data_IF_702033882103
#
_entry.id   IF_702033882103
#
_cell.length_a   1.000
_cell.length_b   1.000
_cell.length_c   1.000
_cell.angle_alpha   90.00
_cell.angle_beta   90.00
_cell.angle_gamma   90.00
#
_symmetry.space_group_name_H-M   'P 1'
#
loop_
_entity.id
_entity.type
_entity.pdbx_description
1 polymer ?
#
# COMPACT_ATOMS: atom_id res chain seq x y z
N UNK A 1 22.94 -63.05 63.35
CA UNK A 1 22.22 -61.36 62.90
C UNK A 1 23.01 -60.46 62.82
N UNK A 2 22.83 -60.02 61.82
CA UNK A 2 23.70 -58.57 61.38
C UNK A 2 22.65 -57.79 61.05
N UNK A 3 22.42 -56.45 61.66
CA UNK A 3 21.35 -55.65 62.06
C UNK A 3 22.37 -54.32 60.76
N UNK A 4 21.97 -54.00 59.90
CA UNK A 4 22.10 -53.33 58.63
C UNK A 4 21.65 -52.04 59.14
N UNK A 5 21.63 -50.75 59.84
CA UNK A 5 21.22 -49.53 59.72
C UNK A 5 21.48 -48.82 58.42
N UNK A 6 19.86 -48.41 57.94
CA UNK A 6 19.73 -47.60 56.47
C UNK A 6 19.89 -46.24 57.56
N UNK A 7 20.82 -45.27 57.05
CA UNK A 7 21.25 -44.13 57.17
C UNK A 7 20.70 -42.97 56.04
N UNK A 8 19.47 -42.95 56.29
CA UNK A 8 18.26 -41.47 55.40
C UNK A 8 19.01 -40.16 55.21
N UNK A 9 20.09 -40.53 54.07
CA UNK A 9 20.57 -38.97 54.10
C UNK A 9 19.23 -38.15 52.76
N UNK A 10 18.81 -37.39 54.26
CA UNK A 10 17.67 -36.46 53.79
C UNK A 10 18.81 -35.42 53.15
N UNK A 11 18.86 -34.96 51.61
CA UNK A 11 19.47 -33.82 50.65
C UNK A 11 18.46 -32.53 51.23
N UNK A 12 18.94 -31.59 51.74
CA UNK A 12 17.61 -30.33 51.70
C UNK A 12 17.74 -29.78 50.29
N UNK A 13 16.23 -29.93 49.09
CA UNK A 13 16.50 -29.36 47.97
C UNK A 13 16.68 -28.09 48.71
N UNK A 14 17.61 -26.81 48.35
CA UNK A 14 17.76 -25.16 48.28
C UNK A 14 17.16 -25.27 47.10
N UNK A 15 15.64 -24.38 47.42
CA UNK A 15 14.68 -23.66 46.16
C UNK A 15 15.71 -22.79 46.06
N UNK A 16 16.67 -22.37 44.94
CA UNK A 16 17.34 -21.06 45.11
C UNK A 16 16.15 -20.19 43.79
N UNK A 17 15.35 -19.57 44.88
CA UNK A 17 14.59 -18.79 44.05
C UNK A 17 15.17 -17.62 43.45
N UNK A 18 15.82 -17.42 41.88
CA UNK A 18 16.17 -16.93 41.29
C UNK A 18 15.42 -15.12 41.47
N UNK A 19 15.94 -14.23 42.52
CA UNK A 19 15.51 -13.11 42.81
C UNK A 19 16.02 -12.11 41.53
N UNK A 20 14.91 -11.64 40.83
CA UNK A 20 15.51 -10.49 39.43
C UNK A 20 16.51 -10.08 40.44
N UNK A 21 17.25 -9.55 39.90
CA UNK A 21 18.68 -8.40 40.10
C UNK A 21 17.56 -7.14 39.92
N UNK A 22 17.48 -6.34 40.52
CA UNK A 22 17.13 -4.81 40.36
C UNK A 22 18.08 -4.21 38.91
N UNK A 23 17.20 -3.47 37.91
CA UNK A 23 17.36 -2.88 36.97
C UNK A 23 18.31 -1.88 37.96
N UNK A 24 19.76 -1.72 37.51
CA UNK A 24 20.98 -1.39 38.07
C UNK A 24 21.62 -0.34 36.97
N UNK A 25 21.14 -0.78 35.84
CA UNK A 25 21.44 -0.10 34.34
C UNK A 25 21.09 1.24 33.61
N UNK A 26 21.69 2.38 33.38
CA UNK A 26 20.72 3.46 33.20
C UNK A 26 20.34 3.78 32.36
N UNK A 27 20.11 2.36 31.52
CA UNK A 27 19.91 2.55 30.06
C UNK A 27 18.49 2.20 30.33
N UNK A 28 17.34 3.30 29.18
CA UNK A 28 15.99 3.52 28.70
C UNK A 28 16.23 2.87 27.54
N UNK A 29 15.14 2.49 27.44
CA UNK A 29 14.51 2.03 25.83
C UNK A 29 12.78 2.68 25.41
N UNK A 30 12.77 3.44 24.54
CA UNK A 30 11.49 3.72 24.37
C UNK A 30 11.35 3.62 22.80
N UNK A 31 9.77 3.22 22.37
CA UNK A 31 9.35 3.45 21.11
C UNK A 31 8.83 4.49 21.01
N UNK A 32 8.76 5.39 19.93
CA UNK A 32 8.75 6.68 19.27
C UNK A 32 7.48 5.94 18.24
N UNK A 33 6.50 6.96 18.44
CA UNK A 33 5.51 6.83 17.60
C UNK A 33 5.35 7.94 16.51
N UNK A 34 5.92 8.71 15.66
CA UNK A 34 5.30 9.44 14.73
C UNK A 34 4.02 9.73 13.93
N UNK A 35 3.43 10.84 14.05
CA UNK A 35 2.11 11.38 13.76
C UNK A 35 2.26 11.09 12.16
N UNK A 36 1.07 10.71 11.58
CA UNK A 36 1.26 11.12 9.76
C UNK A 36 1.73 12.22 9.25
N UNK A 37 2.02 12.47 8.42
CA UNK A 37 2.35 13.55 7.81
C UNK A 37 1.74 13.68 6.33
N UNK A 38 1.82 14.92 5.33
CA UNK A 38 1.16 15.34 4.20
C UNK A 38 1.96 14.53 2.88
N UNK A 39 2.92 13.82 2.52
CA UNK A 39 3.79 13.29 1.91
C UNK A 39 3.36 11.94 1.97
N UNK A 40 2.77 11.00 0.76
CA UNK A 40 2.41 9.82 0.35
C UNK A 40 3.36 8.70 0.84
N UNK A 41 4.85 8.85 1.32
CA UNK A 41 5.51 7.97 2.35
C UNK A 41 5.26 8.17 3.75
N UNK A 42 5.02 9.65 3.84
CA UNK A 42 4.67 9.48 5.36
C UNK A 42 3.34 9.77 6.26
N UNK A 43 2.31 9.43 4.95
CA UNK A 43 1.04 9.53 5.79
C UNK A 43 0.55 8.48 6.46
N UNK A 44 0.91 7.43 6.67
CA UNK A 44 0.93 6.30 7.44
C UNK A 44 1.85 6.50 8.92
N UNK A 45 2.17 7.43 9.10
CA UNK A 45 3.08 7.78 10.63
C UNK A 45 4.26 7.02 10.13
N UNK A 46 4.92 7.01 11.74
CA UNK A 46 6.60 6.09 11.39
C UNK A 46 6.61 5.52 13.08
N UNK A 47 7.39 4.80 12.77
CA UNK A 47 7.98 3.60 14.38
C UNK A 47 9.18 4.20 14.31
N UNK A 48 10.20 4.08 15.44
CA UNK A 48 11.59 4.24 15.98
C UNK A 48 11.39 4.12 17.33
N UNK A 49 12.52 2.94 17.70
CA UNK A 49 13.45 3.11 18.96
C UNK A 49 14.66 4.05 19.22
N UNK A 50 14.06 4.35 20.66
CA UNK A 50 15.09 5.73 21.28
C UNK A 50 15.98 4.54 22.09
N UNK A 51 16.94 4.62 22.32
CA UNK A 51 18.02 4.25 23.54
C UNK A 51 18.75 5.51 24.01
N UNK A 52 18.51 5.36 25.56
CA UNK A 52 19.49 6.36 26.32
C UNK A 52 20.17 5.61 27.30
N UNK A 53 21.43 6.11 27.98
CA UNK A 53 22.42 5.91 29.18
C UNK A 53 23.18 7.26 29.66
N UNK A 54 22.45 7.48 30.39
CA UNK A 54 22.75 8.76 31.06
C UNK A 54 24.19 9.00 31.27
N UNK A 55 24.99 7.71 31.82
CA UNK A 55 26.30 7.83 32.60
C UNK A 55 27.02 7.48 31.08
N UNK A 56 26.51 7.20 29.88
CA UNK A 56 27.44 6.91 28.81
C UNK A 56 27.13 8.15 27.32
N UNK A 57 26.72 9.35 28.19
CA UNK A 57 26.03 10.44 27.27
C UNK A 57 25.28 9.85 25.57
N UNK A 58 24.76 8.49 25.60
CA UNK A 58 23.83 7.84 24.88
C UNK A 58 22.32 8.63 25.10
N UNK A 59 22.26 9.35 24.06
CA UNK A 59 20.40 9.57 23.04
C UNK A 59 20.77 9.25 21.65
N UNK A 60 20.05 8.17 21.23
CA UNK A 60 20.26 7.51 19.80
C UNK A 60 18.72 7.40 19.50
N UNK A 61 18.83 7.46 17.93
CA UNK A 61 17.74 6.83 17.83
C UNK A 61 18.05 5.58 16.43
N UNK A 62 17.03 4.55 16.53
CA UNK A 62 17.22 3.64 15.59
C UNK A 62 15.99 3.71 14.65
N UNK A 63 16.37 3.88 13.32
CA UNK A 63 14.84 4.27 12.47
C UNK A 63 15.29 2.81 11.48
N UNK A 64 14.49 2.44 11.56
CA UNK A 64 14.04 1.41 10.29
C UNK A 64 13.63 2.15 9.33
N UNK A 65 13.61 1.93 8.15
CA UNK A 65 12.96 2.42 6.74
C UNK A 65 13.61 3.31 5.87
N UNK A 66 14.78 3.79 6.40
CA UNK A 66 15.61 4.56 5.74
C UNK A 66 16.24 4.09 4.17
N UNK A 67 15.71 4.97 3.24
CA UNK A 67 15.76 4.23 1.56
C UNK A 67 16.46 5.21 0.95
N UNK A 68 17.04 5.09 -0.13
CA UNK A 68 17.87 5.75 -0.87
C UNK A 68 17.28 5.77 -2.23
N UNK A 69 16.75 7.61 -2.14
CA UNK A 69 15.96 8.25 -3.25
C UNK A 69 16.98 8.36 -4.69
N UNK A 70 18.06 8.29 -4.54
CA UNK A 70 19.14 8.13 -5.48
C UNK A 70 19.44 7.20 -6.33
N UNK A 71 19.06 5.82 -5.92
CA UNK A 71 19.26 4.34 -6.33
C UNK A 71 19.11 4.86 -7.57
N UNK A 72 19.73 4.52 -9.09
CA UNK A 72 19.29 4.64 -10.43
C UNK A 72 18.49 3.11 -10.83
N UNK A 73 18.25 2.47 -10.00
CA UNK A 73 17.98 1.10 -10.12
C UNK A 73 16.70 1.27 -9.58
N UNK A 74 15.87 2.25 -8.89
CA UNK A 74 14.38 2.03 -8.15
C UNK A 74 13.75 2.02 -8.67
N UNK A 75 13.44 2.79 -9.61
CA UNK A 75 11.65 2.14 -10.87
C UNK A 75 11.91 0.35 -10.91
N UNK A 76 13.03 -0.07 -11.14
CA UNK A 76 13.18 -1.58 -11.80
C UNK A 76 12.95 -2.45 -10.82
N UNK A 77 13.30 -2.09 -9.90
CA UNK A 77 13.45 -2.60 -7.84
C UNK A 77 11.88 -2.49 -7.34
N UNK A 78 11.75 -1.46 -7.85
CA UNK A 78 10.00 -1.08 -7.27
C UNK A 78 8.91 -1.93 -8.12
N UNK A 79 9.21 -1.96 -9.69
CA UNK A 79 8.55 -2.77 -10.28
C UNK A 79 8.51 -4.32 -10.21
N UNK A 80 9.94 -4.71 -9.71
CA UNK A 80 10.15 -6.76 -9.25
C UNK A 80 9.45 -6.64 -7.96
N UNK A 81 8.57 -5.50 -6.83
CA UNK A 81 8.62 -5.67 -5.57
C UNK A 81 9.88 -5.89 -5.01
N UNK A 82 11.13 -5.39 -5.47
CA UNK A 82 12.33 -5.61 -4.34
C UNK A 82 12.95 -4.47 -3.75
N UNK A 83 12.22 -3.54 -2.81
CA UNK A 83 12.57 -2.47 -1.79
C UNK A 83 13.43 -2.44 -1.24
N UNK A 84 14.65 -2.17 -1.20
CA UNK A 84 15.99 -2.23 -0.27
C UNK A 84 15.99 -1.07 0.34
N UNK A 85 16.05 -1.50 2.16
CA UNK A 85 15.54 -0.26 3.45
C UNK A 85 16.85 -0.94 4.08
N UNK A 86 17.28 -0.03 5.11
CA UNK A 86 17.74 0.17 5.88
C UNK A 86 17.73 0.67 7.38
N UNK A 87 18.06 0.21 7.93
CA UNK A 87 18.59 0.53 9.35
C UNK A 87 19.28 1.63 9.37
N UNK A 88 19.11 3.12 10.01
CA UNK A 88 19.89 4.45 10.33
C UNK A 88 19.73 4.14 11.85
N UNK A 89 20.86 5.12 12.15
CA UNK A 89 20.68 5.26 14.00
C UNK A 89 21.32 6.96 13.72
N UNK A 90 21.07 7.79 14.56
CA UNK A 90 21.58 9.00 14.72
C UNK A 90 20.97 10.02 16.26
N UNK A 91 20.93 11.13 16.60
CA UNK A 91 20.54 11.27 17.70
C UNK A 91 19.61 12.22 17.91
N UNK A 92 18.91 11.95 18.64
CA UNK A 92 17.41 12.03 19.26
C UNK A 92 17.01 13.37 18.74
N UNK A 93 18.06 14.70 19.02
CA UNK A 93 18.03 15.48 18.74
C UNK A 93 17.93 16.32 17.43
N UNK A 94 18.52 15.60 16.59
CA UNK A 94 18.29 15.15 14.91
C UNK A 94 16.97 14.69 14.90
N UNK A 95 16.47 13.95 14.93
CA UNK A 95 15.49 13.39 14.55
C UNK A 95 14.51 13.89 15.32
N UNK A 96 14.11 14.57 16.40
CA UNK A 96 13.09 15.78 16.80
C UNK A 96 13.26 17.28 15.96
N UNK A 97 14.43 17.25 15.26
CA UNK A 97 14.09 18.50 14.41
C UNK A 97 13.74 18.28 12.99
N UNK A 98 14.00 16.91 12.58
CA UNK A 98 13.52 16.46 11.43
C UNK A 98 11.93 15.96 11.33
N UNK A 99 10.96 15.55 12.37
CA UNK A 99 9.82 15.63 12.40
C UNK A 99 9.12 17.14 12.80
N UNK A 100 10.02 18.20 13.19
CA UNK A 100 9.54 19.77 13.19
C UNK A 100 9.22 20.32 12.33
N UNK A 101 10.46 19.67 11.27
CA UNK A 101 10.73 20.66 9.90
C UNK A 101 9.64 19.95 9.27
N UNK A 102 8.97 18.51 9.55
CA UNK A 102 7.76 18.33 8.87
C UNK A 102 6.21 17.97 9.19
N UNK A 103 6.47 19.31 10.49
CA UNK A 103 5.35 19.39 11.10
C UNK A 103 4.33 18.33 11.74
N UNK A 104 5.63 17.26 11.86
CA UNK A 104 4.85 15.78 12.86
C UNK A 104 4.64 15.76 14.43
N UNK A 105 3.78 15.35 15.04
CA UNK A 105 4.12 15.14 16.46
C UNK A 105 5.17 13.47 16.40
N UNK A 106 5.79 13.86 17.45
CA UNK A 106 6.14 12.34 18.20
C UNK A 106 5.84 12.13 19.67
N UNK A 107 5.05 10.67 19.58
CA UNK A 107 4.90 10.09 21.04
C UNK A 107 5.86 9.41 21.43
N UNK A 108 6.27 9.18 22.67
CA UNK A 108 7.39 8.14 23.35
C UNK A 108 6.64 7.42 24.31
N UNK A 109 7.08 6.21 24.07
CA UNK A 109 6.29 5.06 25.34
C UNK A 109 7.62 4.35 26.03
N UNK A 110 8.13 4.55 27.05
CA UNK A 110 9.12 3.99 27.79
C UNK A 110 9.19 2.33 28.16
N UNK A 111 9.41 1.59 27.90
CA UNK A 111 9.02 0.26 27.89
C UNK A 111 9.54 -0.20 28.93
N UNK A 112 8.93 -0.96 29.77
CA UNK A 112 9.51 -1.90 31.05
C UNK A 112 10.07 -3.48 31.11
N UNK A 113 11.20 -2.88 30.47
CA UNK A 113 12.62 -3.78 30.62
C UNK A 113 13.42 -4.07 31.67
N UNK A 114 14.12 -5.37 32.12
CA UNK A 114 14.77 -5.64 32.89
C UNK A 114 16.23 -5.17 32.15
N UNK A 115 17.14 -4.91 33.35
CA UNK A 115 18.65 -5.31 32.67
C UNK A 115 19.33 -5.63 32.06
N UNK A 116 18.66 -6.91 32.03
CA UNK A 116 19.41 -7.85 30.92
C UNK A 116 18.55 -7.93 29.17
N UNK A 117 17.19 -7.71 29.33
CA UNK A 117 16.34 -7.46 28.52
C UNK A 117 16.70 -6.23 27.42
N UNK A 118 17.24 -4.83 28.44
CA UNK A 118 17.37 -3.78 27.76
C UNK A 118 18.69 -3.81 27.15
N UNK A 119 19.42 -4.84 27.42
CA UNK A 119 21.22 -4.57 27.22
C UNK A 119 21.15 -5.47 26.04
N UNK A 120 20.42 -6.58 26.38
CA UNK A 120 20.12 -7.64 24.49
C UNK A 120 19.28 -6.81 24.00
N UNK A 121 18.86 -5.80 24.23
CA UNK A 121 17.84 -5.30 22.96
C UNK A 121 18.88 -4.00 22.08
N UNK A 122 20.05 -3.58 23.20
CA UNK A 122 20.56 -2.43 22.77
C UNK A 122 21.50 -3.32 22.01
N UNK A 123 22.17 -4.42 22.04
CA UNK A 123 23.04 -4.84 21.78
C UNK A 123 22.87 -5.97 20.27
N UNK A 124 21.51 -5.94 20.10
CA UNK A 124 20.50 -6.48 18.73
C UNK A 124 20.56 -5.59 18.11
N UNK A 125 20.00 -4.47 18.50
CA UNK A 125 20.02 -3.30 17.65
C UNK A 125 21.49 -2.56 16.93
N UNK A 126 22.58 -2.20 18.15
CA UNK A 126 23.79 -2.17 17.42
C UNK A 126 24.21 -3.35 16.42
N UNK A 127 23.99 -4.88 16.90
CA UNK A 127 24.35 -5.75 15.79
C UNK A 127 23.61 -5.29 14.59
N UNK A 128 22.50 -5.45 14.69
CA UNK A 128 21.86 -4.76 13.34
C UNK A 128 21.95 -3.80 12.29
N UNK A 129 22.50 -2.41 12.73
CA UNK A 129 23.03 -1.57 12.67
C UNK A 129 24.24 -1.41 12.10
N UNK A 130 24.85 -2.79 11.60
CA UNK A 130 26.65 -2.80 11.25
C UNK A 130 25.99 -2.99 9.54
N UNK A 131 26.69 -2.41 9.16
CA UNK A 131 27.21 -2.29 7.62
C UNK A 131 26.87 -3.15 6.92
N UNK A 132 27.16 -4.15 7.18
CA UNK A 132 26.82 -5.82 6.33
C UNK A 132 24.84 -6.19 7.17
N UNK A 133 24.85 -5.81 8.20
CA UNK A 133 23.43 -6.20 8.71
C UNK A 133 22.35 -5.23 8.29
N UNK A 134 22.16 -4.13 7.96
CA UNK A 134 21.33 -3.02 8.04
C UNK A 134 20.45 -3.01 6.85
N UNK A 135 20.99 -3.35 5.96
CA UNK A 135 20.06 -3.58 4.94
C UNK A 135 18.68 -4.73 4.88
N UNK A 136 17.86 -4.28 4.18
CA UNK A 136 16.92 -5.27 4.64
C UNK A 136 15.83 -5.52 2.96
N UNK A 137 15.14 -6.48 2.80
CA UNK A 137 13.65 -5.91 1.83
C UNK A 137 12.77 -5.60 2.15
N UNK A 138 12.36 -4.01 2.38
CA UNK A 138 10.66 -3.82 2.92
C UNK A 138 9.50 -4.25 2.35
N UNK A 139 8.44 -4.55 2.84
CA UNK A 139 7.52 -4.97 2.55
C UNK A 139 6.70 -4.51 3.63
N UNK A 140 5.07 -3.37 3.29
CA UNK A 140 4.61 -2.07 2.90
C UNK A 140 4.05 -3.04 4.57
N UNK A 141 3.45 -3.97 4.55
CA UNK A 141 2.21 -4.61 5.58
C UNK A 141 2.61 -5.98 6.44
N UNK A 142 3.83 -6.06 6.09
CA UNK A 142 4.58 -7.32 6.45
C UNK A 142 5.58 -6.94 7.31
N UNK A 143 6.99 -6.26 6.32
CA UNK A 143 8.00 -6.17 7.21
C UNK A 143 8.31 -4.91 6.71
N UNK A 144 7.96 -3.40 7.58
CA UNK A 144 8.17 -2.36 7.61
C UNK A 144 8.63 -2.32 9.18
N UNK A 145 9.11 -0.36 8.87
CA UNK A 145 9.77 -0.12 10.22
C UNK A 145 8.57 0.02 11.60
N UNK A 146 7.59 -0.25 11.45
CA UNK A 146 6.83 -0.81 12.60
C UNK A 146 6.77 -2.06 13.29
N UNK A 147 6.62 -3.09 11.90
CA UNK A 147 6.71 -4.35 12.48
C UNK A 147 8.22 -5.38 12.90
N UNK A 148 9.51 -4.19 11.79
CA UNK A 148 10.65 -4.57 13.15
C UNK A 148 10.61 -4.37 13.94
N UNK A 149 10.45 -2.63 14.49
CA UNK A 149 10.31 -2.33 15.58
C UNK A 149 9.40 -3.29 17.14
N UNK A 150 8.71 -3.50 16.60
CA UNK A 150 7.60 -4.78 17.25
C UNK A 150 8.59 -5.86 17.29
N UNK A 151 8.79 -6.48 16.45
CA UNK A 151 9.42 -7.91 16.55
C UNK A 151 10.75 -7.84 17.05
N UNK A 152 11.65 -6.61 17.00
CA UNK A 152 12.74 -6.45 17.70
C UNK A 152 12.47 -6.09 19.22
N UNK A 153 11.59 -5.60 19.60
CA UNK A 153 11.35 -5.82 21.00
C UNK A 153 11.00 -6.96 21.31
N UNK A 154 9.73 -7.71 21.21
CA UNK A 154 9.36 -8.44 20.99
C UNK A 154 10.31 -9.95 21.61
N UNK A 155 11.19 -10.26 20.21
CA UNK A 155 12.28 -10.87 20.46
C UNK A 155 12.91 -11.12 21.68
N UNK A 156 13.56 -9.74 21.64
CA UNK A 156 14.67 -9.27 23.26
C UNK A 156 14.04 -9.08 24.29
N UNK A 157 12.67 -9.20 24.42
CA UNK A 157 11.88 -9.26 25.81
C UNK A 157 12.46 -10.98 26.32
N UNK A 158 12.54 -11.47 25.64
CA UNK A 158 12.41 -13.25 26.05
C UNK A 158 11.42 -13.43 26.80
N UNK A 159 11.07 -12.86 26.95
CA UNK A 159 8.86 -13.55 27.60
C UNK A 159 7.83 -13.51 26.62
N UNK A 160 7.38 -14.40 27.21
CA UNK A 160 5.71 -13.97 26.08
C UNK A 160 5.48 -12.44 26.59
N UNK A 161 5.45 -11.98 25.70
CA UNK A 161 4.53 -10.71 25.26
C UNK A 161 3.11 -10.78 24.67
N UNK A 162 2.40 -11.04 25.57
CA UNK A 162 0.64 -10.72 25.30
C UNK A 162 0.26 -9.02 24.95
N UNK A 163 -0.27 -9.51 23.69
CA UNK A 163 -1.25 -8.05 23.31
C UNK A 163 -2.67 -8.10 23.72
N UNK A 164 -3.13 -7.37 24.16
CA UNK A 164 -4.66 -7.31 24.46
C UNK A 164 -5.36 -6.81 23.06
N UNK A 165 -6.58 -7.25 22.44
CA UNK A 165 -6.80 -7.14 21.55
C UNK A 165 -7.70 -5.39 20.95
N UNK A 166 -6.69 -5.14 20.04
CA UNK A 166 -6.87 -3.49 19.79
C UNK A 166 -7.81 -3.52 18.04
N UNK A 167 -8.34 -4.72 17.84
CA UNK A 167 -9.14 -4.63 16.51
C UNK A 167 -10.55 -4.55 16.69
N UNK A 168 -11.65 -4.10 16.37
CA UNK A 168 -12.93 -4.38 16.63
C UNK A 168 -13.19 -5.75 16.12
N UNK A 169 -14.48 -6.51 16.47
CA UNK A 169 -15.05 -7.25 16.83
C UNK A 169 -15.19 -8.27 15.07
N UNK A 170 -15.32 -7.19 13.88
CA UNK A 170 -15.92 -6.96 12.83
C UNK A 170 -14.15 -6.58 12.25
N UNK A 171 -13.43 -7.24 12.09
CA UNK A 171 -11.50 -6.73 11.73
C UNK A 171 -12.06 -6.33 10.65
N UNK A 172 -11.27 -4.75 10.18
CA UNK A 172 -11.21 -4.37 8.65
C UNK A 172 -10.20 -4.80 7.97
N UNK A 173 -9.91 -5.40 6.78
CA UNK A 173 -9.13 -5.55 6.09
C UNK A 173 -8.06 -3.97 5.82
N UNK A 174 -6.66 -5.03 5.07
CA UNK A 174 -5.56 -4.01 5.16
C UNK A 174 -6.01 -3.17 4.30
N UNK A 175 -6.75 -2.83 3.29
CA UNK A 175 -6.80 -1.95 2.46
C UNK A 175 -8.10 -0.86 3.19
N UNK A 176 -9.21 -1.68 3.89
CA UNK A 176 -9.40 -0.41 5.13
C UNK A 176 -8.86 0.78 6.03
N UNK A 177 -7.35 -0.27 6.42
CA UNK A 177 -6.52 0.18 7.49
C UNK A 177 -6.13 1.45 6.66
N UNK A 178 -5.30 1.07 5.33
CA UNK A 178 -5.05 1.89 4.07
C UNK A 178 -5.40 3.14 4.18
N UNK A 179 -6.62 3.28 3.59
CA UNK A 179 -7.88 4.00 3.30
C UNK A 179 -7.95 5.10 4.30
N UNK A 180 -8.15 4.27 6.02
CA UNK A 180 -8.50 5.48 6.93
C UNK A 180 -7.42 6.45 6.94
N UNK A 181 -5.97 6.49 6.53
CA UNK A 181 -5.17 7.17 6.74
C UNK A 181 -5.15 8.31 5.30
N UNK A 182 -5.47 7.36 4.52
CA UNK A 182 -5.37 8.31 3.02
C UNK A 182 -6.87 9.28 2.94
N UNK A 183 -8.02 8.64 3.54
CA UNK A 183 -8.92 9.76 3.54
C UNK A 183 -8.90 10.99 4.89
N UNK A 184 -7.89 10.08 6.12
CA UNK A 184 -7.73 11.54 6.74
C UNK A 184 -6.47 12.52 6.62
N UNK A 185 -6.24 11.48 5.16
CA UNK A 185 -5.18 13.24 4.20
C UNK A 185 -5.55 13.68 3.46
N UNK A 186 -6.77 13.28 3.25
CA UNK A 186 -7.32 14.30 2.19
C UNK A 186 -7.10 13.77 0.61
N UNK A 187 -6.28 12.25 0.44
CA UNK A 187 -5.19 12.15 -0.27
C UNK A 187 -6.47 11.25 -1.77
N UNK A 188 -6.98 11.58 -1.82
CA UNK A 188 -7.59 10.77 -2.62
C UNK A 188 -7.10 10.28 -4.25
N UNK A 189 -6.37 10.90 -4.49
CA UNK A 189 -5.87 10.64 -5.78
C UNK A 189 -4.79 9.27 -5.43
N UNK A 190 -3.92 9.69 -4.81
CA UNK A 190 -3.31 8.89 -4.27
C UNK A 190 -3.97 7.06 -3.61
N UNK A 191 -4.84 7.35 -3.18
CA UNK A 191 -5.80 6.31 -2.90
C UNK A 191 -6.74 5.78 -4.25
N UNK A 192 -6.96 6.46 -5.06
CA UNK A 192 -7.14 5.45 -6.52
C UNK A 192 -6.21 4.90 -7.36
N UNK A 193 -4.93 5.97 -7.00
CA UNK A 193 -3.93 4.77 -7.60
C UNK A 193 -3.30 4.00 -6.93
N UNK A 194 -3.60 3.59 -5.58
CA UNK A 194 -3.15 2.63 -4.69
C UNK A 194 -4.11 1.54 -4.91
N UNK A 195 -5.54 2.11 -4.91
CA UNK A 195 -6.77 0.69 -5.50
C UNK A 195 -6.48 0.10 -7.12
N UNK A 196 -5.68 0.97 -7.40
CA UNK A 196 -5.62 0.41 -9.53
C UNK A 196 -4.66 -0.73 -9.10
N UNK A 197 -4.07 -0.47 -8.11
CA UNK A 197 -2.44 -1.42 -7.93
C UNK A 197 -2.43 -2.29 -7.44
N UNK A 198 -3.06 -2.58 -6.34
CA UNK A 198 -2.89 -3.11 -5.28
C UNK A 198 -4.25 -4.36 -5.97
N UNK A 199 -3.68 -5.52 -5.84
CA UNK A 199 -4.41 -6.69 -5.94
C UNK A 199 -5.60 -7.28 -4.34
N UNK A 200 -6.16 -7.94 -4.70
CA UNK A 200 -7.31 -8.31 -3.72
C UNK A 200 -6.70 -9.11 -2.57
N UNK A 201 -5.16 -9.58 -2.22
CA UNK A 201 -4.76 -10.03 -0.94
C UNK A 201 -4.59 -8.94 0.00
N UNK A 202 -4.96 -7.42 -0.68
CA UNK A 202 -5.25 -6.31 0.76
C UNK A 202 -6.57 -6.36 1.21
N UNK A 203 -7.56 -7.37 0.75
CA UNK A 203 -8.76 -7.10 1.05
C UNK A 203 -9.29 -8.35 2.09
N UNK A 204 -8.35 -8.61 2.19
CA UNK A 204 -8.03 -10.10 3.32
C UNK A 204 -8.28 -9.20 4.65
N UNK A 205 -9.09 -9.76 5.82
CA UNK A 205 -9.18 -8.99 7.26
C UNK A 205 -8.27 -9.08 7.93
N UNK A 206 -7.46 -8.20 8.60
CA UNK A 206 -6.36 -8.75 9.60
C UNK A 206 -6.54 -8.99 10.97
N UNK A 207 -5.03 -9.38 11.23
CA UNK A 207 -5.43 -10.33 12.48
C UNK A 207 -5.14 -8.98 13.47
N UNK A 208 -5.20 -9.26 15.18
CA UNK A 208 -4.48 -8.23 15.81
C UNK A 208 -3.00 -7.71 15.53
N UNK A 209 -2.13 -9.06 15.40
CA UNK A 209 -0.66 -8.58 15.18
C UNK A 209 -0.52 -8.10 13.95
N UNK A 210 -1.10 -8.80 12.76
CA UNK A 210 -1.23 -7.97 11.42
C UNK A 210 -1.46 -6.44 11.26
N UNK A 211 -2.80 -5.87 12.18
CA UNK A 211 -3.29 -4.57 12.27
C UNK A 211 -2.10 -3.81 12.77
N UNK A 212 -0.82 -4.32 13.78
CA UNK A 212 0.25 -3.78 13.82
C UNK A 212 1.52 -3.09 13.06
N UNK A 213 0.74 -3.45 11.96
CA UNK A 213 1.99 -2.87 11.23
C UNK A 213 1.90 -1.23 10.75
N UNK A 214 1.01 -0.87 11.01
CA UNK A 214 1.11 0.80 11.27
C UNK A 214 1.18 1.15 12.55
N UNK A 215 1.95 2.28 12.74
CA UNK A 215 2.21 3.05 14.02
C UNK A 215 1.36 3.33 15.14
N UNK A 216 0.30 3.55 14.98
CA UNK A 216 -0.60 4.09 15.90
C UNK A 216 -1.43 2.71 16.34
N UNK A 217 -1.24 1.81 15.40
CA UNK A 217 -2.06 0.15 16.09
C UNK A 217 -0.88 -0.15 16.75
N UNK A 218 0.83 -0.09 16.57
CA UNK A 218 1.52 -0.66 17.66
C UNK A 218 1.69 -0.17 19.07
N UNK A 219 1.29 1.30 18.78
CA UNK A 219 1.26 2.28 19.93
C UNK A 219 0.22 1.71 20.81
N UNK A 220 -1.25 1.43 20.28
CA UNK A 220 -2.27 0.96 21.31
C UNK A 220 -1.77 -0.42 21.99
N UNK A 221 -0.99 -1.06 20.60
CA UNK A 221 -0.71 -2.63 21.28
C UNK A 221 0.00 -2.31 22.38
N UNK A 222 0.78 -1.83 22.10
CA UNK A 222 1.55 -1.75 23.43
C UNK A 222 1.44 -1.10 24.65
N UNK A 223 0.39 -0.19 24.59
CA UNK A 223 -0.03 0.53 26.06
C UNK A 223 -0.60 -0.65 26.91
N UNK A 224 -1.17 -1.91 25.83
CA UNK A 224 -2.12 -2.54 27.05
C UNK A 224 -1.19 -3.72 27.24
N UNK A 225 -0.02 -3.58 26.25
CA UNK A 225 0.80 -5.35 26.31
C UNK A 225 1.43 -5.43 27.85
N UNK A 226 1.75 -6.72 27.88
CA UNK A 226 2.25 -7.30 29.17
C UNK A 226 3.23 -8.27 29.07
N UNK A 227 4.34 -8.04 29.90
CA UNK A 227 5.49 -8.57 29.56
C UNK A 227 5.63 -9.69 31.52
N UNK A 228 5.81 -10.88 31.15
CA UNK A 228 5.71 -11.87 32.45
C UNK A 228 4.75 -11.27 33.86
N UNK A 229 3.44 -10.89 33.34
CA UNK A 229 2.38 -10.27 34.16
C UNK A 229 2.56 -8.77 34.44
N UNK A 230 3.95 -8.39 33.43
CA UNK A 230 3.78 -6.72 34.28
C UNK A 230 3.60 -5.90 33.10
N UNK A 231 2.75 -5.28 32.95
CA UNK A 231 2.94 -3.47 32.05
C UNK A 231 4.11 -3.38 31.42
N UNK A 232 3.96 -3.93 29.69
CA UNK A 232 5.15 -3.51 29.03
C UNK A 232 5.86 -1.74 28.78
N UNK A 233 4.29 -1.10 28.74
CA UNK A 233 4.23 0.72 28.72
C UNK A 233 4.61 1.21 30.32
N UNK A 234 5.34 2.09 30.90
CA UNK A 234 5.75 2.42 32.25
C UNK A 234 4.94 3.50 32.17
N UNK A 235 5.57 4.67 31.04
CA UNK A 235 5.00 5.92 30.45
C UNK A 235 4.75 6.43 29.19
N UNK A 236 3.56 7.05 28.94
CA UNK A 236 3.87 7.35 27.71
C UNK A 236 3.54 9.32 27.51
N UNK A 237 3.96 10.26 26.74
CA UNK A 237 4.69 11.33 26.67
C UNK A 237 4.76 12.04 25.59
N UNK A 238 4.25 12.96 24.94
CA UNK A 238 4.57 13.74 23.94
C UNK A 238 6.08 14.34 24.18
N UNK A 239 7.00 13.98 23.21
CA UNK A 239 8.44 14.27 22.86
C UNK A 239 8.07 15.38 21.75
N UNK A 240 7.33 15.43 21.29
CA UNK A 240 6.77 16.59 20.27
C UNK A 240 5.44 17.05 19.91
N UNK A 241 5.39 18.29 20.76
CA UNK A 241 3.80 18.12 19.81
C UNK A 241 3.58 19.54 18.96
N UNK A 242 3.14 18.75 18.30
CA UNK A 242 2.48 20.06 17.04
C UNK A 242 1.58 19.46 16.52
N UNK A 243 0.58 21.11 16.65
CA UNK A 243 -0.48 21.24 15.92
C UNK A 243 -1.07 20.26 14.91
N UNK A 244 -1.99 19.36 14.96
CA UNK A 244 -2.14 18.92 13.65
C UNK A 244 -2.42 19.65 12.20
N UNK A 245 -1.99 19.52 11.17
CA UNK A 245 -3.35 21.07 10.04
C UNK A 245 -4.48 20.55 10.26
N UNK A 246 -5.35 20.77 9.64
CA UNK A 246 -6.50 20.52 9.30
C UNK A 246 -6.56 19.89 7.60
N UNK A 247 -7.08 19.08 7.49
CA UNK A 247 -7.07 18.37 6.02
C UNK A 247 -7.47 19.55 4.87
N UNK A 248 -6.92 19.52 4.35
CA UNK A 248 -7.43 20.21 2.96
C UNK A 248 -8.68 19.52 2.02
N UNK A 249 -9.08 20.49 2.43
CA UNK A 249 -11.20 20.39 1.48
C UNK A 249 -10.01 20.58 -0.06
N UNK A 250 -10.42 19.39 -0.83
CA UNK A 250 -10.67 19.72 -2.43
C UNK A 250 -11.84 19.07 -3.07
N UNK A 251 -12.64 19.86 -3.68
CA UNK A 251 -13.55 19.34 -4.67
C UNK A 251 -13.02 18.83 -5.93
N UNK A 252 -11.61 18.94 -6.20
CA UNK A 252 -11.45 17.63 -7.21
C UNK A 252 -10.77 16.40 -6.87
N UNK A 253 -12.02 15.85 -6.13
CA UNK A 253 -11.52 14.36 -6.00
C UNK A 253 -11.65 14.06 -7.19
N UNK A 254 -11.16 12.72 -7.69
CA UNK A 254 -11.44 11.46 -8.80
C UNK A 254 -12.75 11.32 -9.48
N UNK A 255 -13.46 11.06 -8.24
CA UNK A 255 -14.72 10.48 -8.40
C UNK A 255 -14.99 12.16 -8.41
N UNK A 256 -15.33 13.12 -8.29
CA UNK A 256 -15.79 14.54 -9.11
C UNK A 256 -15.39 14.80 -10.42
N UNK A 257 -13.86 14.13 -10.80
CA UNK A 257 -13.55 14.69 -11.89
C UNK A 257 -13.95 14.01 -13.01
N UNK A 258 -13.47 12.75 -12.60
CA UNK A 258 -14.36 11.18 -13.95
C UNK A 258 -15.87 11.54 -13.77
N UNK A 259 -17.17 11.94 -12.86
CA UNK A 259 -18.45 11.91 -12.51
C UNK A 259 -18.73 13.06 -13.75
N UNK A 260 -17.92 14.12 -13.75
CA UNK A 260 -18.08 15.23 -14.69
C UNK A 260 -17.66 15.05 -15.96
N UNK A 261 -16.59 13.96 -16.30
CA UNK A 261 -15.84 13.79 -17.27
C UNK A 261 -17.40 12.82 -18.17
N UNK A 262 -17.91 12.05 -17.40
CA UNK A 262 -18.84 10.87 -18.11
C UNK A 262 -20.39 11.74 -18.19
N UNK A 263 -20.24 12.64 -17.62
CA UNK A 263 -21.87 13.46 -17.74
C UNK A 263 -21.41 14.14 -19.33
N UNK A 264 -20.17 15.07 -19.18
CA UNK A 264 -20.25 15.38 -20.60
C UNK A 264 -19.45 15.07 -21.94
N UNK A 265 -19.23 13.60 -21.50
CA UNK A 265 -18.88 12.70 -22.72
C UNK A 265 -19.97 11.85 -22.78
N UNK A 266 -20.91 11.59 -22.39
CA UNK A 266 -22.42 11.52 -22.35
C UNK A 266 -23.08 12.00 -23.19
N UNK A 267 -23.33 13.43 -22.92
CA UNK A 267 -23.98 14.47 -23.51
C UNK A 267 -23.46 14.70 -25.42
N UNK A 268 -22.36 15.01 -24.84
CA UNK A 268 -21.81 14.77 -26.63
C UNK A 268 -21.52 13.70 -27.25
N UNK A 269 -21.56 12.25 -27.38
CA UNK A 269 -22.19 11.12 -27.64
C UNK A 269 -23.32 10.50 -28.69
N UNK A 270 -24.69 11.75 -28.16
CA UNK A 270 -25.82 11.74 -28.48
C UNK A 270 -25.42 13.34 -29.78
N UNK A 271 -24.19 13.92 -30.12
CA UNK A 271 -24.64 15.15 -30.73
C UNK A 271 -24.11 14.39 -31.92
N UNK A 272 -25.23 14.97 -32.80
CA UNK A 272 -24.39 14.99 -34.55
C UNK A 272 -23.61 15.88 -34.75
N UNK A 273 -23.27 17.03 -34.50
CA UNK A 273 -22.10 17.93 -34.88
C UNK A 273 -21.37 17.47 -35.39
N UNK A 274 -20.48 17.59 -36.05
CA UNK A 274 -19.31 17.40 -37.02
C UNK A 274 -18.07 17.63 -36.12
N UNK A 275 -18.03 18.91 -34.87
CA UNK A 275 -16.72 19.22 -34.11
C UNK A 275 -16.58 18.26 -32.98
N UNK A 276 -18.03 18.41 -32.35
CA UNK A 276 -18.40 17.15 -31.08
C UNK A 276 -17.60 15.95 -31.73
N UNK A 277 -18.11 15.24 -32.67
CA UNK A 277 -17.70 13.93 -33.03
C UNK A 277 -15.92 13.69 -33.65
N UNK A 278 -16.27 14.78 -34.21
CA UNK A 278 -13.81 14.82 -33.96
C UNK A 278 -13.47 14.86 -32.82
N UNK A 279 -14.54 15.54 -31.79
CA UNK A 279 -13.34 15.70 -30.59
C UNK A 279 -13.48 14.25 -29.97
N UNK A 280 -15.16 13.59 -30.15
CA UNK A 280 -14.74 12.47 -29.61
C UNK A 280 -13.77 11.22 -30.29
N UNK A 281 -13.70 11.17 -31.58
CA UNK A 281 -12.51 10.42 -31.89
C UNK A 281 -11.10 10.70 -31.07
N UNK A 282 -10.45 11.70 -30.90
CA UNK A 282 -9.25 12.01 -30.52
C UNK A 282 -9.54 11.94 -28.88
N UNK A 283 -10.49 12.08 -28.23
CA UNK A 283 -10.70 11.56 -26.76
C UNK A 283 -10.88 10.42 -26.86
N UNK A 284 -11.24 9.48 -27.47
CA UNK A 284 -11.48 7.96 -27.58
C UNK A 284 -10.04 7.07 -27.69
N UNK A 285 -9.45 7.89 -28.54
CA UNK A 285 -7.73 7.72 -28.88
C UNK A 285 -7.21 7.78 -27.43
N UNK A 286 -7.40 8.95 -26.59
CA UNK A 286 -6.83 9.25 -25.67
C UNK A 286 -7.08 8.52 -24.19
N UNK A 287 -7.95 8.26 -24.47
CA UNK A 287 -9.29 7.89 -23.62
C UNK A 287 -9.03 6.32 -23.14
N UNK A 288 -8.54 5.11 -24.36
CA UNK A 288 -8.06 3.91 -24.75
C UNK A 288 -6.91 3.95 -24.56
N UNK A 289 -6.14 4.62 -25.04
CA UNK A 289 -4.97 4.50 -24.77
C UNK A 289 -4.45 4.69 -23.05
N UNK A 290 -4.65 5.50 -22.41
CA UNK A 290 -4.74 5.37 -21.33
C UNK A 290 -5.16 4.38 -20.26
N UNK A 291 -6.40 3.76 -20.80
CA UNK A 291 -6.78 2.76 -20.00
C UNK A 291 -6.29 1.39 -20.78
N UNK A 292 -5.52 1.01 -22.04
CA UNK A 292 -4.74 0.12 -21.93
C UNK A 292 -3.36 0.02 -21.39
N UNK A 293 -2.45 1.61 -21.24
CA UNK A 293 -1.31 1.54 -20.23
C UNK A 293 -1.33 0.72 -19.01
N UNK A 294 -2.73 1.59 -17.99
CA UNK A 294 -3.10 1.07 -16.84
C UNK A 294 -3.31 -0.65 -16.94
N UNK A 295 -4.17 -1.38 -17.97
CA UNK A 295 -3.89 -2.65 -17.61
C UNK A 295 -2.62 -3.48 -18.16
N UNK A 296 -2.02 -2.87 -18.35
CA UNK A 296 -0.86 -3.15 -19.13
C UNK A 296 0.73 -3.20 -17.98
N UNK A 297 0.33 -2.04 -17.24
CA UNK A 297 0.62 -1.87 -15.77
C UNK A 297 0.54 -2.49 -14.81
N UNK A 298 -0.97 -2.95 -14.87
CA UNK A 298 -1.44 -4.02 -13.78
C UNK A 298 -1.11 -5.68 -14.15
N UNK A 299 -1.08 -6.00 -15.32
CA UNK A 299 -0.52 -6.85 -15.41
C UNK A 299 1.00 -7.32 -15.68
N UNK A 300 1.38 -6.33 -15.69
CA UNK A 300 2.67 -6.41 -15.66
C UNK A 300 3.19 -6.43 -14.01
N UNK A 301 2.49 -5.71 -13.11
CA UNK A 301 2.52 -5.91 -11.84
C UNK A 301 2.24 -7.32 -11.26
N UNK A 302 1.39 -7.75 -11.64
CA UNK A 302 0.93 -8.80 -11.08
C UNK A 302 1.54 -10.33 -11.50
N UNK A 303 2.41 -9.76 -12.81
CA UNK A 303 3.08 -11.30 -13.67
C UNK A 303 4.60 -11.24 -12.21
N UNK A 304 5.28 -10.16 -12.27
CA UNK A 304 6.55 -9.96 -11.74
C UNK A 304 6.88 -9.14 -10.43
N UNK A 305 6.17 -8.90 -9.78
CA UNK A 305 6.12 -8.73 -8.34
C UNK A 305 6.24 -9.79 -7.61
N UNK A 306 7.61 -9.76 -6.84
CA UNK A 306 7.89 -11.19 -5.53
C UNK A 306 6.91 -10.86 -4.59
N UNK A 307 6.04 -9.54 -4.43
CA UNK A 307 5.45 -9.73 -3.06
C UNK A 307 4.14 -9.38 -2.90
N UNK A 308 3.96 -10.00 -4.27
CA UNK A 308 2.49 -10.30 -4.42
C UNK A 308 1.22 -9.77 -4.37
N UNK A 309 1.46 -8.24 -3.50
CA UNK A 309 0.59 -6.92 -3.34
C UNK A 309 -0.24 -6.88 -4.84
N UNK A 310 0.32 -6.93 -5.32
CA UNK A 310 -0.74 -6.63 -7.05
C UNK A 310 -1.27 -7.77 -7.64
N UNK A 311 -0.92 -8.84 -6.69
CA UNK A 311 -1.59 -9.72 -7.34
C UNK A 311 -3.39 -10.66 -7.74
N UNK A 312 -4.19 -10.73 -8.14
CA UNK A 312 -5.33 -11.32 -8.41
C UNK A 312 -6.09 -9.93 -8.50
N UNK A 313 -5.55 -9.04 -9.42
CA UNK A 313 -6.00 -7.46 -9.72
C UNK A 313 -7.30 -7.37 -10.44
N UNK A 314 -8.30 -7.40 -10.24
CA UNK A 314 -9.79 -7.50 -10.51
C UNK A 314 -10.14 -6.20 -11.46
N UNK A 315 -9.28 -4.79 -10.94
CA UNK A 315 -9.46 -4.05 -12.11
C UNK A 315 -8.83 -4.31 -13.40
N UNK A 316 -7.69 -5.70 -13.59
CA UNK A 316 -7.88 -5.93 -15.31
C UNK A 316 -9.09 -6.30 -16.39
N UNK A 317 -9.81 -6.51 -15.43
CA UNK A 317 -11.90 -6.84 -16.03
C UNK A 317 -12.17 -5.64 -16.39
N UNK A 318 -12.03 -4.73 -16.72
CA UNK A 318 -12.20 -3.34 -17.27
C UNK A 318 -11.61 -2.31 -17.82
N UNK A 319 -9.95 -2.05 -17.22
CA UNK A 319 -8.68 -1.67 -17.61
C UNK A 319 -7.92 -2.71 -18.47
N UNK A 320 -8.93 -3.19 -19.85
CA UNK A 320 -8.41 -4.04 -20.90
C UNK A 320 -6.54 -4.06 -21.66
N UNK A 321 -5.61 -4.44 -21.32
CA UNK A 321 -4.21 -4.15 -22.17
C UNK A 321 -4.37 -3.94 -23.78
N UNK A 322 -5.76 -4.74 -24.03
CA UNK A 322 -5.91 -4.90 -25.65
C UNK A 322 -6.28 -3.64 -26.20
N UNK A 323 -7.19 -2.67 -25.07
CA UNK A 323 -7.30 -1.18 -25.51
C UNK A 323 -6.31 -0.66 -26.04
N UNK A 324 -4.63 -0.66 -25.39
CA UNK A 324 -3.83 0.31 -26.06
C UNK A 324 -3.86 -0.07 -27.58
N UNK A 325 -3.53 -1.43 -28.19
CA UNK A 325 -3.20 -0.95 -29.67
C UNK A 325 -4.25 -0.54 -30.39
N UNK A 326 -5.57 -0.69 -30.09
CA UNK A 326 -6.91 -0.14 -30.33
C UNK A 326 -6.95 1.25 -30.30
N UNK A 327 -6.40 1.79 -29.50
CA UNK A 327 -6.44 3.07 -29.31
C UNK A 327 -6.21 3.90 -30.55
N UNK A 328 -4.90 3.32 -31.04
CA UNK A 328 -4.66 4.04 -32.56
C UNK A 328 -5.73 3.85 -33.98
N UNK A 329 -6.33 2.83 -33.88
CA UNK A 329 -6.90 2.70 -34.55
C UNK A 329 -8.95 2.87 -34.54
N UNK A 330 -8.96 3.60 -33.25
CA UNK A 330 -10.40 3.69 -32.83
C UNK A 330 -11.49 4.24 -34.00
N UNK A 331 -10.66 5.30 -34.44
CA UNK A 331 -11.67 5.57 -35.30
C UNK A 331 -11.54 5.14 -36.87
N UNK A 332 -10.87 4.19 -37.12
CA UNK A 332 -11.33 3.47 -38.53
C UNK A 332 -12.58 2.49 -38.30
N UNK A 333 -13.18 2.59 -39.77
CA UNK A 333 -14.67 2.14 -39.34
C UNK A 333 -14.53 0.77 -40.59
N UNK A 334 -14.03 -0.69 -39.16
CA UNK A 334 -13.66 -1.93 -39.52
C UNK A 334 -14.65 -2.71 -39.15
N UNK A 335 -15.01 -3.29 -39.36
CA UNK A 335 -16.05 -4.70 -38.89
C UNK A 335 -15.39 -5.33 -37.77
N UNK A 336 -13.67 -5.95 -37.37
CA UNK A 336 -13.40 -6.59 -36.81
C UNK A 336 -13.41 -5.31 -35.17
N UNK A 337 -13.63 -3.99 -35.05
CA UNK A 337 -13.54 -3.06 -34.40
C UNK A 337 -14.46 -2.91 -33.74
N UNK A 338 -15.17 -3.10 -34.71
CA UNK A 338 -17.21 -3.01 -34.03
C UNK A 338 -17.58 -3.94 -33.06
N UNK A 339 -16.96 -5.40 -33.59
CA UNK A 339 -17.37 -6.33 -33.06
C UNK A 339 -16.46 -6.21 -31.29
N UNK A 340 -15.20 -6.01 -31.43
CA UNK A 340 -14.42 -5.32 -30.43
C UNK A 340 -15.32 -5.27 -29.37
N UNK A 341 -15.61 -3.53 -29.88
CA UNK A 341 -16.33 -2.72 -28.58
C UNK A 341 -17.42 -3.50 -28.46
N UNK A 342 -18.08 -3.71 -29.50
CA UNK A 342 -19.72 -4.69 -29.07
C UNK A 342 -19.39 -5.84 -27.56
N UNK A 343 -18.43 -6.42 -27.51
CA UNK A 343 -17.74 -7.23 -26.43
C UNK A 343 -17.20 -6.29 -25.40
N UNK A 344 -16.33 -5.15 -26.16
CA UNK A 344 -16.02 -4.47 -24.48
C UNK A 344 -17.03 -3.62 -23.68
N UNK A 345 -18.56 -3.28 -24.75
CA UNK A 345 -19.30 -2.75 -23.95
C UNK A 345 -20.38 -4.47 -22.91
N UNK A 346 -20.20 -5.15 -23.47
CA UNK A 346 -20.86 -6.44 -22.41
C UNK A 346 -19.86 -6.80 -21.10
N UNK A 347 -18.71 -6.70 -21.59
CA UNK A 347 -17.99 -7.15 -20.63
C UNK A 347 -17.98 -6.04 -19.56
N UNK A 348 -17.80 -4.83 -20.23
CA UNK A 348 -18.22 -3.73 -19.16
C UNK A 348 -19.50 -3.66 -18.31
N UNK A 349 -20.47 -4.22 -18.44
CA UNK A 349 -21.79 -4.30 -18.16
C UNK A 349 -21.88 -5.24 -16.84
N UNK A 350 -21.22 -6.46 -17.77
CA UNK A 350 -21.06 -7.65 -16.60
C UNK A 350 -20.34 -7.24 -15.34
N UNK A 351 -19.10 -6.53 -15.95
CA UNK A 351 -18.32 -5.86 -14.35
C UNK A 351 -19.22 -5.07 -13.78
N UNK A 352 -19.55 -4.13 -14.36
CA UNK A 352 -20.58 -3.25 -13.58
C UNK A 352 -21.90 -3.92 -12.52
N UNK A 353 -22.32 -5.18 -12.92
CA UNK A 353 -23.29 -5.76 -12.45
C UNK A 353 -23.07 -6.44 -11.28
N UNK A 354 -21.53 -7.14 -11.62
CA UNK A 354 -21.03 -8.49 -10.88
C UNK A 354 -20.10 -7.25 -9.70
N UNK A 355 -20.34 -5.92 -9.52
CA UNK A 355 -19.26 -5.10 -9.00
C UNK A 355 -19.33 -5.50 -7.49
N UNK A 356 -20.34 -5.57 -7.09
CA UNK A 356 -20.52 -6.03 -5.80
C UNK A 356 -20.23 -7.59 -4.96
N UNK A 357 -20.26 -8.45 -6.01
CA UNK A 357 -19.54 -9.99 -5.97
C UNK A 357 -18.26 -10.04 -6.30
N UNK A 358 -17.62 -9.01 -6.28
CA UNK A 358 -16.14 -8.69 -6.90
C UNK A 358 -15.43 -8.80 -5.35
N UNK A 359 -14.48 -10.04 -4.67
CA UNK A 359 -13.70 -10.02 -3.51
C UNK A 359 -12.66 -8.77 -3.38
N UNK A 360 -12.08 -7.83 -4.45
CA UNK A 360 -11.78 -6.79 -4.74
C UNK A 360 -12.53 -5.43 -3.78
N UNK A 361 -12.03 -4.70 -3.36
CA UNK A 361 -12.66 -3.33 -3.58
C UNK A 361 -12.26 -2.66 -3.75
N UNK A 362 -12.84 -2.05 -4.84
CA UNK A 362 -12.68 -1.45 -6.14
C UNK A 362 -13.26 0.08 -5.67
N UNK A 363 -12.12 1.09 -6.45
CA UNK A 363 -12.18 2.63 -5.82
C UNK A 363 -13.57 3.37 -6.94
N UNK A 364 -14.47 3.52 -5.82
CA UNK A 364 -15.73 4.73 -6.41
C UNK A 364 -15.52 5.13 -7.95
N UNK A 365 -14.43 5.68 -7.78
CA UNK A 365 -13.71 6.57 -8.82
C UNK A 365 -14.06 5.83 -10.33
N UNK A 366 -13.94 4.37 -10.18
CA UNK A 366 -13.95 3.52 -11.06
C UNK A 366 -15.74 3.75 -11.69
N UNK A 367 -16.69 3.74 -11.27
CA UNK A 367 -17.70 3.85 -11.38
C UNK A 367 -17.99 4.40 -12.93
N UNK A 368 -17.87 6.33 -12.71
CA UNK A 368 -18.04 7.00 -13.91
C UNK A 368 -17.22 6.67 -15.07
N UNK A 369 -15.94 6.22 -14.91
CA UNK A 369 -15.13 5.47 -15.96
C UNK A 369 -15.73 3.97 -16.77
N UNK A 370 -16.15 3.31 -16.13
CA UNK A 370 -16.96 2.39 -16.64
C UNK A 370 -18.23 2.92 -17.60
N UNK A 371 -19.12 4.02 -17.11
CA UNK A 371 -20.05 4.52 -17.51
C UNK A 371 -19.30 5.07 -19.13
N UNK A 372 -18.30 6.26 -19.16
CA UNK A 372 -17.69 6.13 -20.26
C UNK A 372 -17.39 5.35 -21.18
N UNK A 373 -16.84 4.18 -20.63
CA UNK A 373 -16.13 2.74 -21.62
C UNK A 373 -17.35 2.48 -22.16
N UNK A 374 -18.95 2.14 -21.52
CA UNK A 374 -20.16 1.86 -22.18
C UNK A 374 -20.65 2.35 -23.38
N UNK A 375 -20.56 3.60 -23.00
CA UNK A 375 -21.17 4.56 -23.81
C UNK A 375 -20.58 4.76 -24.94
N UNK A 376 -19.14 5.22 -25.05
CA UNK A 376 -18.19 5.24 -26.03
C UNK A 376 -18.27 3.51 -26.97
N UNK A 377 -17.93 2.49 -26.04
CA UNK A 377 -17.80 1.11 -26.89
C UNK A 377 -19.60 0.93 -27.55
N UNK A 378 -20.42 1.40 -26.57
CA UNK A 378 -22.11 1.24 -27.89
C UNK A 378 -21.88 2.03 -29.07
N UNK A 379 -21.28 3.32 -29.24
CA UNK A 379 -21.71 4.10 -30.38
C UNK A 379 -20.48 3.73 -31.32
N UNK A 380 -19.18 3.09 -30.83
CA UNK A 380 -18.31 2.40 -31.54
C UNK A 380 -18.34 1.54 -31.95
N UNK A 381 -19.58 0.32 -30.97
CA UNK A 381 -19.54 -1.43 -31.86
C UNK A 381 -20.74 -0.73 -32.97
N UNK A 382 -21.68 0.44 -33.23
CA UNK A 382 -22.61 0.87 -33.97
C UNK A 382 -22.47 1.55 -34.91
N UNK A 383 -20.96 2.17 -35.25
CA UNK A 383 -20.86 2.93 -36.39
C UNK A 383 -21.44 2.35 -37.42
N UNK A 384 -22.20 3.18 -38.34
CA UNK A 384 -22.15 2.70 -39.87
C UNK A 384 -21.25 2.33 -40.86
N UNK A 385 -20.67 1.29 -41.17
CA UNK A 385 -19.70 1.02 -41.89
C UNK A 385 -20.52 1.68 -43.56
N UNK A 386 -19.51 2.05 -44.11
CA UNK A 386 -19.64 2.34 -45.98
C UNK A 386 -19.41 0.42 -46.55
N UNK A 387 -20.62 0.37 -47.10
CA UNK A 387 -20.40 -0.44 -48.16
C UNK A 387 -19.69 -0.33 -49.30
N UNK A 388 -18.82 -0.88 -49.57
CA UNK A 388 -17.93 -0.45 -50.94
C UNK A 388 -18.34 -0.48 -51.58
N UNK A 389 -18.99 0.57 -52.81
CA UNK A 389 -19.71 -0.06 -53.65
C UNK A 389 -18.69 -0.18 -55.22
N UNK A 390 -19.28 -1.60 -55.56
CA UNK A 390 -18.05 -2.43 -56.90
C UNK A 390 -18.13 -0.68 -57.70
N UNK A 391 -16.31 -1.30 -58.01
CA UNK A 391 -16.18 -0.30 -59.08
C UNK A 391 -16.47 -0.60 -60.37
N UNK A 392 -17.59 -0.12 -60.99
CA UNK A 392 -17.61 -0.30 -62.41
C UNK A 392 -16.89 -0.22 -63.09
N UNK A 393 -16.07 -1.31 -63.59
CA UNK A 393 -15.76 -1.78 -64.71
C UNK A 393 -15.93 -1.30 -65.94
N UNK A 394 -16.07 0.11 -66.52
CA UNK A 394 -16.57 0.32 -67.81
C UNK A 394 -15.77 -0.83 -68.55
N UNK A 395 -16.11 -1.80 -69.31
CA UNK A 395 -15.29 -2.76 -70.74
C UNK A 395 -15.73 -1.06 -71.22
N UNK A 396 -14.71 -0.73 -71.68
CA UNK A 396 -13.92 0.05 -73.12
C UNK A 396 -14.61 -1.92 -74.55
N UNK A 397 -15.55 -1.29 -75.10
CA UNK A 397 -16.50 -2.09 -76.16
C UNK A 397 -14.97 -1.14 -77.22
N UNK A 398 -14.20 -2.11 -77.72
CA UNK A 398 -13.74 -2.07 -79.46
C UNK A 398 -14.75 -2.18 -79.84
N UNK A 399 -14.85 -1.07 -80.32
CA UNK A 399 -15.76 -1.12 -82.16
C UNK A 399 -14.42 -1.15 -82.99
N UNK A 400 -14.29 -2.31 -83.65
CA UNK A 400 -13.82 -3.09 -85.20
C UNK A 400 -14.68 -2.29 -85.96
N UNK A 401 -13.85 -1.30 -86.65
CA UNK A 401 -15.10 -0.98 -88.17
C UNK A 401 -13.79 -1.61 -89.32
N UNK A 402 -14.74 -2.10 -89.81
CA UNK A 402 -14.73 -2.93 -91.40
C UNK A 402 -13.88 -1.95 -91.89
N UNK A 403 -12.83 -2.24 -92.91
CA UNK A 403 -11.77 -1.61 -93.75
C UNK A 403 -12.21 -2.34 -95.29
N UNK A 404 -13.30 -1.11 -96.20
CA UNK A 404 -13.21 -1.40 -97.46
C UNK A 404 -12.11 -0.69 -97.83
#
# INVERSE_FOLDING_TARGET
>A
MKHYRLISFLFPLFFLSAAAQPDTSHLRISLLTCSPGAELYSTFGHTAIRVTDSTRGIDMVYNYGTFDYDDPAFLAKFTKGIMVYALSNYSFQDFLQEYQSEKRSVIEQDLQLTGDQKQRLYTALQQNALPQNRFYNYYFHTDNCTTRARDMIVQQTGASVGFKKIIPENPPTFRNLIHTYLDKGGQNWSKLGIDLLLGNNLDEKVTNDQAMFLPDYLMKGLDSATADSHSLVTQKQMALSIAPEPPSFTLMTPLFVFSALFIIIGLLSFSTNKRAQLFLNVFDSIFFLLLGLIGVVIITLWAIRIDTVCRDNFNAGWALPTHLPVAFVVYLKRKWLQQYFKAVFVLTLLFAICWWFIPQQINTAVAPLLGIIAIRSYFRGNLPIKKRTPKHTTNLSYSSKPII
#
